data_IF_985249475737
#
_entry.id   IF_985249475737
#
_cell.length_a   1.000
_cell.length_b   1.000
_cell.length_c   1.000
_cell.angle_alpha   90.00
_cell.angle_beta   90.00
_cell.angle_gamma   90.00
#
_symmetry.space_group_name_H-M   'P 1'
#
loop_
_entity.id
_entity.type
_entity.pdbx_description
1 polymer ?
#
# COMPACT_ATOMS: atom_id res chain seq x y z
N UNK A 1 -3.34 7.04 26.24
CA UNK A 1 -3.85 6.14 24.76
C UNK A 1 -4.44 6.75 24.03
N UNK A 2 -4.18 7.29 22.98
CA UNK A 2 -4.77 8.30 22.05
C UNK A 2 -5.68 7.75 21.01
N UNK A 3 -6.79 7.29 21.22
CA UNK A 3 -7.66 6.69 20.12
C UNK A 3 -7.66 7.67 18.76
N UNK A 4 -7.02 7.42 17.92
CA UNK A 4 -6.53 7.71 16.40
C UNK A 4 -8.01 7.42 15.58
N UNK A 5 -8.61 7.84 15.80
CA UNK A 5 -9.63 7.32 14.51
C UNK A 5 -9.48 8.44 12.56
N UNK A 6 -8.84 8.05 12.20
CA UNK A 6 -8.02 8.84 10.82
C UNK A 6 -9.12 8.99 9.77
N UNK A 7 -9.81 10.25 9.38
CA UNK A 7 -10.61 9.67 8.70
C UNK A 7 -10.41 10.42 6.85
N UNK A 8 -9.43 8.95 6.46
CA UNK A 8 -8.79 9.08 5.51
C UNK A 8 -9.91 9.03 3.92
N UNK A 9 -9.34 9.36 2.60
CA UNK A 9 -10.31 9.37 1.68
C UNK A 9 -9.68 8.69 0.90
N UNK A 10 -8.83 7.77 0.61
CA UNK A 10 -7.53 7.05 0.10
C UNK A 10 -7.17 5.74 0.96
N UNK A 11 -8.04 5.11 1.19
CA UNK A 11 -7.84 3.79 1.76
C UNK A 11 -7.36 2.63 0.68
N UNK A 12 -6.35 1.70 0.28
CA UNK A 12 -5.75 0.50 0.36
C UNK A 12 -5.87 -0.74 1.00
N UNK A 13 -6.80 -1.69 0.91
CA UNK A 13 -7.25 -2.52 1.65
C UNK A 13 -6.45 -3.99 1.25
N UNK A 14 -6.08 -4.36 1.29
CA UNK A 14 -4.76 -5.83 0.78
C UNK A 14 -5.22 -7.03 2.31
N UNK A 15 -5.73 -8.21 2.01
CA UNK A 15 -5.61 -9.41 2.68
C UNK A 15 -4.04 -10.11 2.60
N UNK A 16 -3.77 -10.31 3.36
CA UNK A 16 -2.85 -11.29 3.10
C UNK A 16 -3.09 -12.63 4.67
N UNK A 17 -3.11 -14.03 3.90
CA UNK A 17 -3.77 -15.09 5.13
C UNK A 17 -5.15 -14.73 5.76
N UNK A 18 -5.40 -14.33 7.05
CA UNK A 18 -6.11 -14.16 7.34
C UNK A 18 -6.05 -12.93 8.44
N UNK A 19 -5.43 -11.99 7.74
CA UNK A 19 -5.16 -10.29 8.48
C UNK A 19 -5.79 -9.76 7.20
N UNK A 20 -6.31 -8.73 7.60
CA UNK A 20 -6.50 -7.30 6.03
C UNK A 20 -5.48 -6.40 6.68
N UNK A 21 -4.94 -6.08 5.79
CA UNK A 21 -4.22 -4.58 6.14
C UNK A 21 -4.70 -3.09 5.42
N UNK A 22 -4.40 -2.20 6.45
CA UNK A 22 -5.26 -0.92 5.88
C UNK A 22 -3.97 0.09 5.29
N UNK A 23 -3.96 0.80 4.29
CA UNK A 23 -2.89 1.38 3.70
C UNK A 23 -3.46 2.66 3.73
N UNK A 24 -3.13 3.68 4.46
CA UNK A 24 -4.03 4.87 4.63
C UNK A 24 -2.73 6.21 4.62
N UNK A 25 -3.19 7.49 3.91
CA UNK A 25 -2.75 8.90 3.95
C UNK A 25 -3.19 9.59 5.22
N UNK A 26 -2.42 10.31 5.68
CA UNK A 26 -2.34 10.97 7.40
C UNK A 26 -2.32 12.36 6.28
N UNK A 27 -3.09 13.16 6.40
CA UNK A 27 -3.26 14.70 6.17
C UNK A 27 -2.29 15.21 6.95
N UNK A 28 -2.10 15.21 8.01
CA UNK A 28 -1.60 16.18 8.97
C UNK A 28 0.31 15.67 9.00
N UNK A 29 0.72 14.58 8.07
CA UNK A 29 2.12 15.31 7.80
C UNK A 29 2.37 14.70 6.47
N UNK A 30 3.72 14.77 6.13
CA UNK A 30 4.00 14.24 4.72
C UNK A 30 3.20 13.60 3.86
N UNK A 31 3.25 13.04 2.39
CA UNK A 31 2.75 12.99 1.67
C UNK A 31 3.05 11.05 2.04
N UNK A 32 3.92 10.52 2.94
CA UNK A 32 3.72 9.26 3.76
C UNK A 32 2.36 8.65 3.58
N UNK A 33 2.93 7.51 3.47
CA UNK A 33 1.59 6.38 3.20
C UNK A 33 1.69 5.38 4.73
N UNK A 34 0.90 5.11 5.26
CA UNK A 34 1.33 4.34 6.52
C UNK A 34 0.26 3.05 6.40
N UNK A 35 1.21 2.06 6.88
CA UNK A 35 0.81 0.19 6.92
C UNK A 35 0.19 0.00 8.11
N UNK A 36 -1.08 -0.30 8.25
CA UNK A 36 -1.58 -0.60 9.99
C UNK A 36 -2.36 -1.67 9.46
N UNK A 37 -2.48 -2.72 10.71
CA UNK A 37 -3.53 -3.79 11.01
C UNK A 37 -4.54 -3.23 11.89
N UNK A 38 -5.89 -3.65 11.63
CA UNK A 38 -6.68 -3.21 12.27
C UNK A 38 -6.87 -4.32 13.42
N UNK A 39 -6.60 -4.02 15.05
CA UNK A 39 -6.62 -5.14 16.33
C UNK A 39 -8.06 -4.73 16.83
N UNK A 40 -9.09 -5.75 16.65
CA UNK A 40 -10.04 -5.85 17.24
C UNK A 40 -10.05 -5.55 18.52
N UNK A 41 -8.74 -6.39 19.68
CA UNK A 41 -9.01 -6.36 21.17
C UNK A 41 -8.53 -4.90 21.82
N UNK A 42 -8.53 -4.29 20.97
CA UNK A 42 -8.20 -2.78 21.38
C UNK A 42 -8.78 -1.41 20.63
N UNK A 43 -9.48 -2.37 19.49
CA UNK A 43 -10.81 -1.62 18.61
C UNK A 43 -9.49 -0.10 18.10
N UNK A 44 -8.43 -0.71 17.84
CA UNK A 44 -7.74 0.57 17.53
C UNK A 44 -6.80 -0.07 16.36
N UNK A 45 -6.23 0.64 15.22
CA UNK A 45 -4.98 -0.06 14.10
C UNK A 45 -3.30 -0.09 14.96
N UNK A 46 -3.17 -0.93 14.38
CA UNK A 46 -1.72 -0.97 14.99
C UNK A 46 -0.66 -0.60 13.40
N UNK A 47 0.09 0.38 14.12
CA UNK A 47 1.29 0.79 13.18
C UNK A 47 2.55 -0.02 12.30
N UNK A 48 2.62 -0.34 11.08
CA UNK A 48 3.84 -1.61 11.12
C UNK A 48 4.92 -0.30 10.15
N UNK A 49 4.64 0.47 9.57
CA UNK A 49 5.61 1.12 8.65
C UNK A 49 4.63 2.31 7.88
N UNK A 50 5.51 2.94 7.10
CA UNK A 50 5.34 3.91 6.27
C UNK A 50 5.99 3.77 4.28
N UNK A 51 5.30 4.10 3.58
CA UNK A 51 5.76 3.76 2.10
C UNK A 51 5.73 5.02 1.60
N UNK A 52 6.37 5.24 0.57
CA UNK A 52 5.63 6.25 -0.27
C UNK A 52 4.22 6.26 -1.22
N UNK A 53 4.13 7.00 -1.72
CA UNK A 53 2.15 7.15 -2.23
C UNK A 53 1.82 6.38 -2.94
N UNK A 54 1.60 4.91 -2.21
CA UNK A 54 0.67 3.62 -2.74
C UNK A 54 -0.44 3.98 -3.60
N UNK A 55 -0.82 3.37 -5.12
CA UNK A 55 -1.91 3.48 -5.89
C UNK A 55 -2.67 2.32 -5.42
N UNK A 56 -2.00 1.21 -5.64
CA UNK A 56 -3.06 -0.35 -5.46
C UNK A 56 -2.40 -0.94 -4.42
N UNK A 57 -2.48 -2.57 -3.90
CA UNK A 57 -2.07 -2.96 -3.77
C UNK A 57 -2.54 -4.62 -3.77
N UNK A 58 -1.35 -5.98 -3.86
CA UNK A 58 -1.82 -7.14 -3.24
C UNK A 58 -0.99 -7.73 -2.73
N UNK A 59 -1.15 -9.17 -2.48
CA UNK A 59 -0.52 -10.60 -2.36
C UNK A 59 -0.22 -11.22 -2.65
N UNK A 60 1.38 -11.63 -2.99
CA UNK A 60 1.52 -12.77 -3.30
C UNK A 60 2.12 -14.04 -1.88
N UNK A 61 2.07 -15.25 -2.03
CA UNK A 61 2.15 -15.75 -0.67
C UNK A 61 2.15 -14.75 0.82
N UNK A 62 3.47 -14.95 1.47
CA UNK A 62 3.22 -14.31 2.80
C UNK A 62 4.34 -12.63 2.54
N UNK A 63 3.82 -12.33 1.12
CA UNK A 63 4.86 -10.59 0.81
C UNK A 63 2.87 -10.36 0.43
N UNK A 64 3.46 -8.46 0.62
CA UNK A 64 2.26 -7.57 0.09
C UNK A 64 3.07 -6.85 -0.60
N UNK A 65 2.86 -6.26 -1.92
CA UNK A 65 3.29 -5.44 -2.84
C UNK A 65 2.16 -4.29 -3.21
N UNK A 66 2.78 -3.09 -3.51
CA UNK A 66 2.31 -1.98 -3.28
C UNK A 66 3.09 -1.38 -4.70
N UNK A 67 2.12 -1.02 -5.43
CA UNK A 67 2.27 0.01 -6.35
C UNK A 67 2.28 1.38 -5.81
N UNK A 68 3.61 2.26 -5.84
CA UNK A 68 3.79 3.66 -5.39
C UNK A 68 4.30 4.16 -6.59
N UNK A 69 3.65 5.29 -6.79
CA UNK A 69 4.47 6.53 -7.74
C UNK A 69 5.02 7.56 -6.46
N UNK A 70 6.29 7.84 -7.36
CA UNK A 70 7.38 8.37 -6.53
C UNK A 70 7.08 10.34 -7.20
N UNK A 71 6.71 10.99 -6.15
CA UNK A 71 6.41 12.10 -6.03
C UNK A 71 7.13 13.35 -6.99
N UNK A 72 8.48 12.60 -7.08
CA UNK A 72 9.24 13.72 -7.77
C UNK A 72 9.53 13.29 -9.13
N UNK A 73 9.37 12.07 -9.20
CA UNK A 73 9.86 11.79 -10.83
C UNK A 73 8.73 11.69 -11.21
N UNK A 74 7.15 10.95 -11.00
CA UNK A 74 6.52 10.63 -11.32
C UNK A 74 6.77 8.90 -12.15
N UNK A 75 7.68 8.47 -11.30
CA UNK A 75 7.97 6.84 -11.85
C UNK A 75 7.47 6.23 -10.85
N UNK A 76 6.93 5.23 -11.22
CA UNK A 76 6.19 4.59 -10.64
C UNK A 76 7.29 3.27 -9.62
N UNK A 77 7.17 3.00 -9.00
CA UNK A 77 7.66 1.64 -8.09
C UNK A 77 6.91 0.63 -7.73
N UNK A 78 7.41 -0.63 -7.87
CA UNK A 78 6.81 -1.42 -6.82
C UNK A 78 7.76 -1.73 -5.47
N UNK A 79 7.15 -1.57 -4.31
CA UNK A 79 7.46 -2.09 -3.49
C UNK A 79 6.74 -2.84 -2.28
N UNK A 80 7.64 -3.68 -1.87
CA UNK A 80 7.33 -5.03 -1.03
C UNK A 80 7.60 -4.96 0.45
N UNK A 81 6.47 -5.50 0.83
CA UNK A 81 6.21 -5.68 2.79
C UNK A 81 6.60 -7.17 3.12
N UNK A 82 7.94 -7.32 3.46
CA UNK A 82 7.60 -9.04 4.12
C UNK A 82 7.79 -9.16 5.55
N UNK A 83 6.74 -9.63 5.96
CA UNK A 83 6.27 -9.57 7.43
C UNK A 83 7.04 -10.25 8.30
N UNK A 84 8.14 -11.35 8.00
CA UNK A 84 9.44 -11.65 7.92
C UNK A 84 10.71 -11.18 8.48
N UNK A 85 10.61 -9.75 7.45
CA UNK A 85 11.95 -8.97 7.89
C UNK A 85 10.67 -7.28 8.36
N UNK A 86 9.52 -7.58 7.77
CA UNK A 86 8.94 -5.89 8.82
C UNK A 86 9.52 -5.03 8.05
N UNK A 87 10.10 -4.96 6.74
CA UNK A 87 10.64 -4.07 5.90
C UNK A 87 10.51 -3.83 4.81
N UNK A 88 9.99 -2.43 4.15
CA UNK A 88 9.66 -2.24 2.78
C UNK A 88 10.92 -2.28 1.94
N UNK A 89 10.58 -3.19 1.08
CA UNK A 89 12.16 -3.05 -0.38
C UNK A 89 11.53 -2.71 -1.77
N UNK A 90 12.05 -2.07 -2.70
CA UNK A 90 12.01 -1.30 -3.60
C UNK A 90 12.50 -2.45 -4.95
N UNK A 91 11.32 -2.38 -5.89
CA UNK A 91 11.15 -2.98 -6.78
C UNK A 91 11.17 -2.54 -7.78
N UNK A 92 12.18 -2.33 -9.03
CA UNK A 92 12.18 -1.60 -10.27
C UNK A 92 10.94 -2.16 -11.26
N UNK A 93 10.41 -1.19 -11.39
CA UNK A 93 9.02 -0.75 -12.72
C UNK A 93 9.74 -0.81 -13.94
N UNK A 94 9.27 -1.57 -14.71
CA UNK A 94 9.40 -1.18 -16.17
C UNK A 94 8.87 0.15 -17.07
N UNK A 95 7.46 0.59 -16.42
CA UNK A 95 7.02 1.43 -16.74
C UNK A 95 6.24 2.98 -16.26
N UNK A 96 6.43 4.01 -16.84
CA UNK A 96 5.67 5.28 -16.33
C UNK A 96 4.49 5.33 -15.39
N UNK A 97 4.45 6.81 -14.96
CA UNK A 97 3.27 6.98 -14.11
C UNK A 97 1.96 6.14 -14.64
N UNK A 98 1.10 5.61 -13.83
CA UNK A 98 -0.11 4.87 -13.67
C UNK A 98 -0.80 5.28 -12.78
N UNK A 99 -1.53 6.64 -12.67
CA UNK A 99 -2.89 7.10 -12.04
C UNK A 99 -4.16 6.47 -12.07
N UNK A 100 -4.81 6.00 -11.00
CA UNK A 100 -5.82 5.12 -10.71
C UNK A 100 -5.53 3.63 -11.02
N UNK A 101 -4.43 3.33 -10.70
CA UNK A 101 -4.57 1.86 -10.57
C UNK A 101 -5.41 0.66 -9.94
N UNK A 102 -5.34 -0.17 -10.48
CA UNK A 102 -5.73 -1.72 -9.46
C UNK A 102 -4.94 -2.71 -9.56
N UNK A 103 -4.93 -3.47 -8.42
CA UNK A 103 -3.71 -4.15 -8.59
C UNK A 103 -4.24 -5.68 -8.14
N UNK A 104 -3.95 -6.73 -8.91
CA UNK A 104 -4.31 -8.24 -8.22
C UNK A 104 -3.28 -9.34 -8.67
N UNK A 105 -3.32 -10.27 -7.32
CA UNK A 105 -2.31 -11.38 -8.01
C UNK A 105 -2.75 -12.34 -8.62
N UNK A 106 -2.10 -13.19 -9.34
CA UNK A 106 -2.98 -14.37 -9.88
C UNK A 106 -1.63 -15.38 -10.51
N UNK A 107 -1.69 -16.82 -9.92
CA UNK A 107 -0.75 -17.73 -10.66
C UNK A 107 0.70 -17.01 -10.22
N UNK A 108 0.75 -16.49 -8.65
CA UNK A 108 2.16 -16.24 -8.31
C UNK A 108 2.71 -14.72 -9.14
N UNK A 109 1.85 -14.07 -9.73
CA UNK A 109 2.26 -12.81 -10.64
C UNK A 109 1.33 -11.80 -10.39
N UNK A 110 2.15 -10.73 -10.75
CA UNK A 110 0.95 -9.37 -10.06
C UNK A 110 0.58 -8.93 -11.85
N UNK A 111 -0.48 -8.17 -11.37
CA UNK A 111 -1.16 -7.79 -12.43
C UNK A 111 -2.13 -6.39 -12.22
N UNK A 112 -1.44 -5.59 -12.64
CA UNK A 112 -1.28 -3.99 -12.30
C UNK A 112 -2.60 -3.64 -13.63
N UNK A 113 -4.31 -3.72 -13.20
CA UNK A 113 -4.98 -2.97 -14.11
C UNK A 113 -4.81 -1.74 -13.84
N UNK A 114 -4.77 -0.96 -15.17
CA UNK A 114 -4.81 0.75 -15.29
C UNK A 114 -5.69 1.41 -15.70
N UNK A 115 -6.17 2.40 -14.79
CA UNK A 115 -7.32 3.17 -15.10
C UNK A 115 -6.83 4.21 -16.21
N UNK A 116 -8.01 4.85 -16.68
CA UNK A 116 -7.55 6.04 -17.90
C UNK A 116 -6.85 7.04 -17.27
N UNK A 117 -5.70 7.42 -17.44
CA UNK A 117 -4.75 8.74 -17.25
C UNK A 117 -6.30 9.66 -17.79
N UNK A 118 -7.16 10.56 -16.77
CA UNK A 118 -7.65 11.46 -17.58
C UNK A 118 -6.87 12.36 -18.11
N UNK A 119 -6.80 12.53 -19.83
CA UNK A 119 -6.01 13.90 -20.56
C UNK A 119 -7.00 14.94 -19.99
#
# INVERSE_FOLDING_TARGET
>A
MEVMNRSDKSHIFVHKGQLIYVMGKDFTMSDDIFLEIPCPLIQTYIYLGWTMKSVAAASIGNTIYFLCESLLTNVMTVEEYGSISETFSSLPTPEGSRRESAMTAYDDQLFVIVGSSGF
#
